data_IF_703920591247
#
_entry.id   IF_703920591247
#
_cell.length_a   1.000
_cell.length_b   1.000
_cell.length_c   1.000
_cell.angle_alpha   90.00
_cell.angle_beta   90.00
_cell.angle_gamma   90.00
#
_symmetry.space_group_name_H-M   'P 1'
#
loop_
_entity.id
_entity.type
_entity.pdbx_description
1 polymer ?
#
# COMPACT_ATOMS: atom_id res chain seq x y z
N UNK A 1 -24.90 1.33 23.26
CA UNK A 1 -24.94 0.41 21.89
C UNK A 1 -24.85 1.47 20.55
N UNK A 2 -23.90 1.44 19.85
CA UNK A 2 -24.03 1.87 18.34
C UNK A 2 -24.65 1.25 17.78
N UNK A 3 -25.20 2.23 16.44
CA UNK A 3 -25.56 1.37 15.52
C UNK A 3 -24.96 2.44 14.16
N UNK A 4 -24.21 1.13 13.35
CA UNK A 4 -24.18 2.24 11.94
C UNK A 4 -24.18 1.05 11.00
N UNK A 5 -24.04 1.72 9.24
CA UNK A 5 -24.04 0.59 8.22
C UNK A 5 -22.53 0.15 7.98
N UNK A 6 -22.61 -1.14 7.46
CA UNK A 6 -21.18 -1.80 7.55
C UNK A 6 -20.10 -1.11 6.78
N UNK A 7 -20.31 -0.42 5.88
CA UNK A 7 -19.25 0.81 5.18
C UNK A 7 -18.38 0.00 4.24
N UNK A 8 -18.58 -1.55 4.03
CA UNK A 8 -18.37 -2.73 3.14
C UNK A 8 -19.48 -3.31 2.78
N UNK A 9 -18.72 -4.33 1.51
CA UNK A 9 -20.24 -5.43 0.89
C UNK A 9 -20.36 -7.05 1.13
N UNK A 10 -19.72 -6.97 2.70
CA UNK A 10 -19.41 -8.24 3.27
C UNK A 10 -21.02 -8.91 4.13
N UNK A 11 -21.88 -8.33 4.52
CA UNK A 11 -23.57 -8.47 4.60
C UNK A 11 -24.27 -8.80 4.11
N UNK A 12 -24.05 -7.90 2.68
CA UNK A 12 -24.65 -7.92 1.26
C UNK A 12 -24.38 -9.23 0.50
N UNK A 13 -22.62 -9.46 0.31
CA UNK A 13 -22.45 -10.67 -0.21
C UNK A 13 -22.99 -11.43 0.28
N UNK A 14 -23.18 -11.82 1.77
CA UNK A 14 -23.73 -13.11 2.39
C UNK A 14 -25.22 -13.07 2.55
N UNK A 15 -25.77 -12.22 1.88
CA UNK A 15 -27.19 -12.05 2.04
C UNK A 15 -27.43 -11.73 3.51
N UNK A 16 -26.60 -11.25 4.26
CA UNK A 16 -27.26 -11.17 6.02
C UNK A 16 -27.94 -9.62 6.14
N UNK A 17 -28.58 -9.60 6.82
CA UNK A 17 -29.79 -8.57 7.71
C UNK A 17 -28.69 -7.68 8.59
N UNK A 18 -27.99 -8.72 9.45
CA UNK A 18 -26.80 -7.79 10.86
C UNK A 18 -25.80 -8.72 10.71
N UNK A 19 -24.84 -7.78 11.34
CA UNK A 19 -23.32 -8.69 11.55
C UNK A 19 -23.48 -7.80 13.64
N UNK A 20 -22.56 -9.13 14.15
CA UNK A 20 -22.21 -8.09 15.69
C UNK A 20 -20.93 -8.06 15.41
N UNK A 21 -20.29 -6.57 15.48
CA UNK A 21 -19.05 -6.46 15.53
C UNK A 21 -17.89 -6.88 16.38
N UNK A 22 -16.89 -7.64 16.30
CA UNK A 22 -16.06 -8.17 17.20
C UNK A 22 -14.98 -6.98 17.94
N UNK A 23 -14.94 -6.18 17.16
CA UNK A 23 -13.85 -5.40 17.74
C UNK A 23 -13.24 -4.23 16.58
N UNK A 24 -12.36 -3.13 16.30
CA UNK A 24 -12.29 -2.30 15.47
C UNK A 24 -10.83 -2.46 15.45
N UNK A 25 -10.25 -2.52 13.98
CA UNK A 25 -9.08 -2.65 13.45
C UNK A 25 -8.02 -1.59 14.41
N UNK A 26 -6.67 -2.27 14.66
CA UNK A 26 -5.29 -1.24 14.58
C UNK A 26 -4.95 -0.84 13.51
N UNK A 27 -4.49 0.36 13.31
CA UNK A 27 -4.00 1.20 12.06
C UNK A 27 -2.83 1.57 12.28
N UNK A 28 -1.61 1.53 11.06
CA UNK A 28 -0.57 1.99 10.92
C UNK A 28 -0.38 2.89 9.40
N UNK A 29 0.33 3.95 9.62
CA UNK A 29 0.43 4.28 8.24
C UNK A 29 2.02 4.95 8.58
N UNK A 30 2.32 4.80 7.05
CA UNK A 30 3.52 5.02 6.97
C UNK A 30 3.77 5.86 5.60
N UNK A 31 5.02 6.60 5.97
CA UNK A 31 5.26 7.56 4.74
C UNK A 31 6.76 7.39 4.43
N UNK A 32 6.76 6.29 2.72
CA UNK A 32 7.80 5.77 2.35
C UNK A 32 8.68 6.40 1.33
N UNK A 33 10.07 6.72 1.18
CA UNK A 33 10.67 7.32 0.13
C UNK A 33 11.26 6.62 -0.32
N UNK A 34 11.26 6.03 -1.92
CA UNK A 34 12.31 5.40 -2.73
C UNK A 34 13.60 6.61 -3.27
N UNK A 35 14.43 6.29 -3.52
CA UNK A 35 15.27 7.28 -3.87
C UNK A 35 16.20 6.51 -4.85
N UNK A 36 16.05 7.33 -6.11
CA UNK A 36 16.50 6.66 -7.20
C UNK A 36 17.42 7.50 -8.03
N UNK A 37 18.08 7.79 -8.97
CA UNK A 37 18.29 8.88 -9.99
C UNK A 37 17.63 8.94 -11.49
N UNK A 38 17.47 10.51 -11.49
CA UNK A 38 17.22 11.37 -12.52
C UNK A 38 18.11 11.03 -14.05
N UNK A 39 17.37 10.34 -15.14
CA UNK A 39 18.28 9.68 -16.10
C UNK A 39 17.28 10.18 -17.48
N UNK A 40 17.70 10.57 -18.36
CA UNK A 40 17.00 10.62 -19.74
C UNK A 40 16.48 9.37 -20.16
N UNK A 41 15.38 8.90 -20.41
CA UNK A 41 14.58 8.03 -20.88
C UNK A 41 14.83 7.42 -22.16
N UNK A 42 15.04 8.36 -23.04
CA UNK A 42 15.25 7.62 -24.14
C UNK A 42 17.16 6.76 -24.28
N UNK A 43 17.95 7.56 -23.44
CA UNK A 43 19.09 7.21 -24.27
C UNK A 43 20.06 6.61 -22.92
N UNK A 44 19.13 6.24 -21.83
CA UNK A 44 20.05 5.85 -20.36
C UNK A 44 19.88 3.96 -20.84
N UNK A 45 20.30 2.89 -21.09
CA UNK A 45 20.06 1.94 -20.90
C UNK A 45 19.47 1.07 -19.43
N UNK A 46 18.47 -0.19 -19.88
CA UNK A 46 17.87 -0.43 -18.44
C UNK A 46 18.68 -0.80 -17.39
N UNK A 47 19.86 -1.59 -17.62
CA UNK A 47 20.62 -2.00 -16.85
C UNK A 47 21.38 -1.16 -15.94
N UNK A 48 21.23 0.19 -16.46
CA UNK A 48 22.02 1.46 -15.82
C UNK A 48 21.09 1.97 -14.83
N UNK A 49 19.80 1.95 -15.19
CA UNK A 49 18.50 3.22 -14.35
C UNK A 49 18.67 2.08 -12.72
N UNK A 50 18.28 3.64 -12.14
CA UNK A 50 18.12 3.74 -10.46
C UNK A 50 16.82 3.91 -10.40
N UNK A 51 15.30 3.44 -10.78
CA UNK A 51 14.31 3.89 -10.59
C UNK A 51 13.65 3.72 -9.61
N UNK A 52 13.31 4.83 -8.90
CA UNK A 52 12.64 5.09 -7.82
C UNK A 52 11.19 4.25 -7.44
N UNK A 53 10.60 4.90 -8.70
CA UNK A 53 9.10 4.14 -8.85
C UNK A 53 8.54 2.25 -9.16
N UNK A 54 9.68 1.97 -10.24
CA UNK A 54 9.95 0.36 -10.15
C UNK A 54 10.26 0.09 -8.86
N UNK A 55 10.74 0.76 -7.89
CA UNK A 55 11.03 0.43 -6.60
C UNK A 55 9.49 0.18 -5.76
N UNK A 56 9.11 1.36 -5.68
CA UNK A 56 7.87 1.51 -5.30
C UNK A 56 6.86 0.77 -5.55
N UNK A 57 6.86 -0.04 -6.80
CA UNK A 57 5.97 -0.82 -7.65
C UNK A 57 5.97 -2.08 -7.20
N UNK A 58 7.13 -2.31 -7.40
CA UNK A 58 7.51 -3.89 -6.14
C UNK A 58 7.41 -3.61 -5.19
N UNK A 59 7.19 -2.47 -4.14
CA UNK A 59 6.69 -3.04 -2.76
C UNK A 59 5.15 -3.18 -2.70
N UNK A 60 4.39 -1.97 -3.67
CA UNK A 60 2.90 -2.30 -3.67
C UNK A 60 2.15 -3.71 -4.10
N UNK A 61 3.31 -4.55 -5.08
CA UNK A 61 2.85 -5.63 -5.04
C UNK A 61 2.90 -6.78 -3.98
N UNK A 62 4.38 -6.42 -3.27
CA UNK A 62 4.44 -7.50 -2.15
C UNK A 62 3.91 -7.06 -0.75
N UNK A 63 2.82 -5.47 -0.32
CA UNK A 63 2.35 -5.14 0.27
C UNK A 63 0.88 -5.98 0.32
N UNK A 64 0.38 -6.78 -1.16
CA UNK A 64 -0.91 -7.15 -1.19
C UNK A 64 -0.91 -8.33 -0.93
N UNK A 65 0.89 -9.35 -1.22
CA UNK A 65 0.79 -10.38 -0.68
C UNK A 65 0.64 -10.64 0.82
N UNK A 66 1.72 -9.74 1.62
CA UNK A 66 1.56 -9.54 2.96
C UNK A 66 0.47 -9.79 3.62
N UNK A 67 -0.52 -8.72 3.07
CA UNK A 67 -1.81 -8.32 3.35
C UNK A 67 -2.69 -9.78 3.94
N UNK A 68 -2.32 -10.73 3.22
CA UNK A 68 -2.62 -12.38 2.48
C UNK A 68 -2.68 -13.04 3.34
N UNK A 69 -0.98 -12.93 3.68
CA UNK A 69 -0.68 -14.02 4.32
C UNK A 69 -0.62 -13.74 5.99
N UNK A 70 -0.80 -12.42 6.44
CA UNK A 70 -1.30 -12.29 8.03
C UNK A 70 -3.21 -12.39 7.89
N UNK A 71 -3.78 -12.41 7.13
CA UNK A 71 -5.07 -12.01 7.22
C UNK A 71 -5.47 -9.96 7.24
N UNK A 72 -4.69 -9.57 7.28
CA UNK A 72 -5.19 -7.85 7.16
C UNK A 72 -5.21 -7.31 5.87
N UNK A 73 -5.65 -6.06 5.94
CA UNK A 73 -5.56 -5.35 4.91
C UNK A 73 -4.39 -4.36 4.17
N UNK A 74 -3.73 -4.31 3.63
CA UNK A 74 -2.86 -3.10 2.75
C UNK A 74 -3.31 -2.08 1.97
N UNK A 75 -3.23 -1.04 1.73
CA UNK A 75 -3.35 0.60 0.86
C UNK A 75 -2.68 1.22 0.67
N UNK A 76 -1.89 1.19 -0.56
CA UNK A 76 -1.01 2.60 -1.02
C UNK A 76 -1.79 3.54 -1.80
N UNK A 77 -1.76 4.43 -0.93
CA UNK A 77 -3.43 5.27 -1.26
C UNK A 77 -2.71 6.54 -2.16
N UNK A 78 -1.23 6.98 -2.06
CA UNK A 78 -0.78 7.68 -2.61
C UNK A 78 0.73 7.67 -3.86
N UNK A 79 0.95 7.98 -4.55
CA UNK A 79 2.08 7.92 -4.82
C UNK A 79 2.78 9.27 -5.39
N UNK A 80 3.91 9.98 -4.92
CA UNK A 80 4.40 11.03 -5.80
C UNK A 80 5.41 10.56 -6.13
N UNK A 81 5.64 11.42 -7.45
CA UNK A 81 6.79 10.92 -8.62
C UNK A 81 7.37 12.68 -8.71
N UNK A 82 8.94 12.18 -8.86
CA UNK A 82 9.79 13.40 -9.62
C UNK A 82 10.83 12.72 -10.19
N UNK A 83 11.02 13.58 -11.45
CA UNK A 83 10.42 14.77 -11.72
C UNK A 83 9.37 14.79 -12.44
N UNK A 84 8.48 13.53 -12.42
CA UNK A 84 7.45 13.36 -13.07
C UNK A 84 7.00 13.58 -14.30
N UNK A 85 7.79 13.94 -15.34
CA UNK A 85 7.99 13.93 -16.79
C UNK A 85 8.06 12.80 -17.44
N UNK A 86 7.76 12.50 -18.78
CA UNK A 86 7.84 11.20 -19.68
C UNK A 86 9.04 10.96 -20.23
N UNK A 87 9.99 12.07 -20.14
CA UNK A 87 11.46 11.84 -21.12
C UNK A 87 12.10 11.59 -19.77
N UNK A 88 12.21 11.52 -18.55
CA UNK A 88 12.98 11.21 -17.30
C UNK A 88 12.67 9.87 -16.44
N UNK A 89 13.52 8.84 -16.31
CA UNK A 89 13.77 8.33 -15.59
C UNK A 89 13.07 8.75 -13.99
N UNK A 90 12.46 8.11 -12.98
CA UNK A 90 12.14 8.66 -12.13
C UNK A 90 13.27 8.53 -10.26
N UNK A 91 13.75 10.05 -10.55
CA UNK A 91 14.70 9.92 -9.15
C UNK A 91 14.06 9.52 -7.47
N UNK A 92 13.09 9.74 -7.38
CA UNK A 92 12.06 9.93 -6.15
C UNK A 92 10.98 10.16 -6.39
N UNK A 93 10.47 8.92 -5.66
CA UNK A 93 8.80 8.23 -5.45
C UNK A 93 9.12 8.29 -4.00
N UNK A 94 7.95 9.29 -3.71
CA UNK A 94 7.37 9.30 -2.03
C UNK A 94 5.47 8.69 -2.11
N UNK A 95 5.70 7.91 -1.03
CA UNK A 95 4.85 7.10 -1.01
C UNK A 95 3.70 7.12 0.15
N UNK A 96 2.31 6.57 0.74
CA UNK A 96 1.54 6.39 1.55
C UNK A 96 1.00 5.16 1.50
N UNK A 97 1.49 4.35 2.55
CA UNK A 97 0.63 3.17 3.33
C UNK A 97 0.18 3.28 3.96
N UNK A 98 -1.18 2.75 3.94
CA UNK A 98 -2.20 2.23 5.22
C UNK A 98 -2.59 0.90 5.42
N UNK A 99 -1.70 0.25 6.50
CA UNK A 99 -2.10 -1.30 6.93
C UNK A 99 -3.02 -1.37 8.33
N UNK A 100 -3.72 -2.18 8.21
CA UNK A 100 -4.93 -2.59 9.23
C UNK A 100 -4.64 -4.22 9.36
N UNK A 101 -4.85 -4.62 11.08
CA UNK A 101 -5.62 -5.88 10.99
C UNK A 101 -6.26 -5.41 12.68
N UNK A 102 -6.98 -6.67 12.90
CA UNK A 102 -7.80 -6.66 14.24
C UNK A 102 -6.97 -6.98 15.23
N UNK A 103 -6.09 -7.92 15.49
CA UNK A 103 -4.88 -8.03 16.09
C UNK A 103 -3.71 -7.30 15.69
N UNK A 104 -3.34 -7.25 17.33
CA UNK A 104 -2.12 -5.95 17.35
C UNK A 104 -0.68 -6.91 16.85
N UNK A 105 -0.68 -8.09 17.73
CA UNK A 105 0.99 -9.08 17.15
C UNK A 105 0.96 -9.39 15.63
N UNK A 106 -0.40 -9.72 14.72
CA UNK A 106 -0.46 -9.62 13.10
C UNK A 106 -0.26 -8.56 12.85
N UNK A 107 -0.46 -7.30 13.22
CA UNK A 107 -0.24 -5.68 12.55
C UNK A 107 1.08 -5.50 12.70
N UNK A 108 2.08 -5.58 13.71
CA UNK A 108 3.15 -5.57 13.70
C UNK A 108 4.27 -6.40 13.04
N UNK A 109 3.87 -7.68 12.74
CA UNK A 109 4.22 -8.40 11.92
C UNK A 109 4.26 -7.96 10.69
N UNK A 110 2.92 -7.33 9.85
CA UNK A 110 3.26 -7.16 8.95
C UNK A 110 4.24 -5.82 8.13
N UNK A 111 4.94 -5.21 8.87
CA UNK A 111 6.26 -4.95 8.90
C UNK A 111 7.34 -5.62 8.74
N UNK A 112 7.73 -6.40 9.07
CA UNK A 112 8.76 -7.36 9.12
C UNK A 112 8.72 -8.26 7.89
#
# INVERSE_FOLDING_TARGET
MELHIEQGPVLESMNLAMGTVLGTYGVERHSIRFVGQAAHAGSTPMHLRRDALAAAAKLELEIREIAKRHGGVCTMGRVDTKPGIVTSVVETCDCLLDQRHLDADQLAQMLQ
#
